data_IF_207636472561
#
_entry.id   IF_207636472561
#
_cell.length_a   1.000
_cell.length_b   1.000
_cell.length_c   1.000
_cell.angle_alpha   90.00
_cell.angle_beta   90.00
_cell.angle_gamma   90.00
#
_symmetry.space_group_name_H-M   'P 1'
#
loop_
_entity.id
_entity.type
_entity.pdbx_description
1 polymer ?
#
# COMPACT_ATOMS: atom_id res chain seq x y z
N UNK A 1 7.50 -17.36 -1.13
CA UNK A 1 7.38 -16.61 -0.86
C UNK A 1 6.14 -17.08 -0.05
N UNK A 2 6.20 -17.45 0.54
CA UNK A 2 5.61 -18.32 1.91
C UNK A 2 4.27 -17.03 2.68
N UNK A 3 4.20 -16.42 2.97
CA UNK A 3 3.41 -15.47 3.15
C UNK A 3 2.50 -16.02 2.48
N UNK A 4 2.24 -16.06 1.97
CA UNK A 4 1.37 -16.20 1.30
C UNK A 4 0.66 -17.39 1.84
N UNK A 5 0.86 -17.61 2.83
CA UNK A 5 0.41 -18.52 3.15
C UNK A 5 -0.33 -18.11 3.85
N UNK A 6 -0.29 -17.24 3.43
CA UNK A 6 -1.09 -16.11 4.16
C UNK A 6 -2.29 -16.37 4.41
N UNK A 7 -2.97 -16.57 4.85
CA UNK A 7 -3.97 -16.95 5.52
C UNK A 7 -5.17 -15.37 4.68
N UNK A 8 -6.10 -16.50 4.52
CA UNK A 8 -7.27 -15.95 4.08
C UNK A 8 -7.42 -14.57 5.07
N UNK A 9 -7.75 -13.79 4.38
CA UNK A 9 -8.29 -12.44 5.92
C UNK A 9 -9.08 -12.93 7.06
N UNK A 10 -9.93 -13.93 6.96
CA UNK A 10 -10.67 -14.44 7.68
C UNK A 10 -9.95 -14.69 9.03
N UNK A 11 -8.76 -15.18 8.55
CA UNK A 11 -7.94 -15.67 9.78
C UNK A 11 -7.20 -14.99 10.50
N UNK A 12 -7.06 -13.17 9.89
CA UNK A 12 -6.72 -12.39 10.75
C UNK A 12 -7.32 -11.88 11.68
N UNK A 13 -8.84 -12.39 11.21
CA UNK A 13 -9.65 -11.67 12.63
C UNK A 13 -9.27 -11.75 13.58
N UNK A 14 -9.41 -11.53 14.82
CA UNK A 14 -8.88 -11.70 16.24
C UNK A 14 -7.58 -11.93 16.54
N UNK A 15 -6.79 -11.57 15.13
CA UNK A 15 -5.69 -11.61 15.91
C UNK A 15 -4.90 -10.52 16.35
N UNK A 16 -3.89 -10.43 17.12
CA UNK A 16 -3.69 -9.36 17.31
C UNK A 16 -2.77 -8.75 16.51
N UNK A 17 -3.23 -7.66 16.64
CA UNK A 17 -2.73 -6.87 15.81
C UNK A 17 -1.25 -6.47 15.80
N UNK A 18 -0.84 -5.84 14.86
CA UNK A 18 0.45 -5.07 15.01
C UNK A 18 -0.40 -3.38 14.77
N UNK A 19 0.57 -2.83 15.97
CA UNK A 19 0.60 -1.53 15.93
C UNK A 19 0.86 -0.66 14.66
N UNK A 20 1.62 -1.34 13.30
CA UNK A 20 1.62 -0.44 12.38
C UNK A 20 0.89 -0.95 11.57
N UNK A 21 -0.39 -0.32 10.48
CA UNK A 21 -1.02 -0.49 9.83
C UNK A 21 -0.88 -0.94 8.42
N UNK A 22 0.57 -0.22 8.22
CA UNK A 22 1.28 -0.45 6.48
C UNK A 22 1.58 -2.05 6.65
N UNK A 23 2.08 -2.57 7.33
CA UNK A 23 2.30 -4.24 7.13
C UNK A 23 1.45 -5.02 6.48
N UNK A 24 0.43 -4.66 7.30
CA UNK A 24 -1.07 -5.22 7.33
C UNK A 24 -1.79 -5.16 6.16
N UNK A 25 -1.52 -3.85 5.62
CA UNK A 25 -2.39 -3.81 4.67
C UNK A 25 -1.83 -4.21 3.62
N UNK A 26 -0.37 -4.16 3.13
CA UNK A 26 0.10 -4.61 2.22
C UNK A 26 0.67 -6.28 2.14
N UNK A 27 0.53 -7.06 3.31
CA UNK A 27 0.31 -8.19 3.68
C UNK A 27 -0.88 -8.79 2.54
N UNK A 28 -1.91 -8.39 3.07
CA UNK A 28 -3.16 -8.59 2.64
C UNK A 28 -3.55 -8.37 0.95
N UNK A 29 -3.22 -7.27 0.44
CA UNK A 29 -2.89 -7.17 -1.15
C UNK A 29 -1.85 -7.46 -1.83
N UNK A 30 -0.93 -7.98 -1.03
CA UNK A 30 -0.17 -9.42 -1.97
C UNK A 30 -0.67 -10.79 -1.88
N UNK A 31 -1.34 -10.90 -0.50
CA UNK A 31 -1.96 -11.97 -0.81
C UNK A 31 -3.58 -12.54 -1.69
N UNK A 32 -4.15 -11.27 -1.81
CA UNK A 32 -5.01 -11.67 -2.76
C UNK A 32 -4.70 -11.44 -4.18
N UNK A 33 -3.69 -10.96 -4.49
CA UNK A 33 -2.87 -10.82 -5.85
C UNK A 33 -2.37 -12.70 -5.83
N UNK A 34 -1.88 -13.30 -5.04
CA UNK A 34 -1.58 -14.31 -5.34
C UNK A 34 -2.89 -15.35 -5.62
N UNK A 35 -3.63 -15.15 -5.09
CA UNK A 35 -5.28 -16.01 -5.42
C UNK A 35 -6.27 -15.38 -6.26
N UNK A 36 -5.84 -13.72 -7.07
CA UNK A 36 -6.40 -13.41 -7.74
C UNK A 36 -7.90 -12.96 -7.57
N UNK A 37 -7.86 -12.61 -6.00
CA UNK A 37 -9.04 -11.91 -5.52
C UNK A 37 -9.37 -11.03 -6.35
N UNK A 38 -10.62 -10.50 -6.12
CA UNK A 38 -10.83 -9.06 -7.04
C UNK A 38 -10.65 -8.10 -6.11
N UNK A 39 -11.10 -8.48 -4.71
CA UNK A 39 -10.84 -7.10 -4.04
C UNK A 39 -10.52 -7.82 -2.70
N UNK A 40 -10.22 -6.43 -1.69
CA UNK A 40 -9.69 -6.97 -0.32
C UNK A 40 -10.48 -6.21 0.82
N UNK A 41 -10.59 -6.46 1.66
CA UNK A 41 -11.17 -5.85 2.80
C UNK A 41 -10.71 -5.67 4.40
N UNK A 42 -10.37 -4.69 4.61
CA UNK A 42 -9.80 -4.24 6.15
C UNK A 42 -10.07 -3.59 6.87
N UNK A 43 -9.68 -3.07 8.11
CA UNK A 43 -10.34 -1.92 9.21
C UNK A 43 -9.24 -0.83 8.21
N UNK A 44 -10.37 0.22 8.29
CA UNK A 44 -9.97 1.47 7.56
C UNK A 44 -9.13 2.19 8.53
N UNK A 45 -8.32 3.22 8.22
CA UNK A 45 -7.89 4.70 8.91
C UNK A 45 -7.44 5.37 7.96
N UNK A 46 -6.98 6.65 8.44
CA UNK A 46 -6.33 7.46 7.87
C UNK A 46 -5.80 7.25 6.76
N UNK A 47 -4.53 6.99 7.43
CA UNK A 47 -3.03 6.25 6.76
C UNK A 47 -3.67 5.64 5.40
N UNK A 48 -4.57 4.61 5.76
CA UNK A 48 -4.74 3.64 4.73
C UNK A 48 -5.77 4.11 3.63
N UNK A 49 -6.28 5.15 4.25
CA UNK A 49 -7.35 5.41 2.88
C UNK A 49 -6.45 6.47 1.66
N UNK A 50 -5.31 7.05 2.81
CA UNK A 50 -4.66 8.18 1.93
C UNK A 50 -3.50 7.06 0.89
N UNK A 51 -3.34 5.80 1.29
CA UNK A 51 -2.47 4.78 0.79
C UNK A 51 -3.17 4.50 -0.88
N UNK A 52 -4.65 3.93 -0.54
CA UNK A 52 -5.32 3.72 -1.42
C UNK A 52 -5.76 4.50 -2.59
N UNK A 53 -6.10 5.86 -2.31
CA UNK A 53 -5.86 6.90 -2.85
C UNK A 53 -5.17 7.15 -3.76
N UNK A 54 -4.05 7.23 -2.89
CA UNK A 54 -2.41 7.32 -4.10
C UNK A 54 -2.51 5.92 -5.20
N UNK A 55 -2.24 4.86 -4.83
CA UNK A 55 -2.37 3.65 -5.23
C UNK A 55 -3.29 3.81 -6.89
N UNK A 56 -4.88 4.10 -6.52
CA UNK A 56 -5.73 4.62 -7.23
C UNK A 56 -5.31 5.43 -8.42
N UNK A 57 -4.94 6.51 -8.16
CA UNK A 57 -4.02 7.62 -8.61
C UNK A 57 -3.11 7.08 -9.72
N UNK A 58 -2.08 6.39 -9.50
CA UNK A 58 -1.33 5.59 -10.17
C UNK A 58 -1.54 4.87 -10.99
N UNK A 59 -2.78 4.53 -11.05
CA UNK A 59 -3.38 3.19 -11.58
C UNK A 59 -2.81 1.82 -11.02
N UNK A 60 -2.42 1.72 -9.72
CA UNK A 60 -2.29 0.30 -9.06
C UNK A 60 -3.44 -0.59 -9.18
N UNK A 61 -4.33 0.32 -8.44
CA UNK A 61 -5.31 -0.24 -8.26
C UNK A 61 -6.89 0.32 -8.91
N UNK A 62 -7.96 -0.45 -9.31
CA UNK A 62 -9.36 -0.37 -9.92
C UNK A 62 -10.13 0.86 -9.04
N UNK A 63 -10.23 0.78 -8.07
CA UNK A 63 -11.09 1.55 -7.19
C UNK A 63 -11.13 1.45 -5.79
N UNK A 64 -11.56 2.04 -4.59
CA UNK A 64 -11.07 1.75 -3.21
C UNK A 64 -12.80 2.29 -2.97
N UNK A 65 -13.40 2.25 -1.56
CA UNK A 65 -14.24 2.51 -1.36
C UNK A 65 -14.20 2.26 0.47
N UNK A 66 -15.18 2.97 1.09
CA UNK A 66 -15.29 2.50 2.75
C UNK A 66 -16.24 2.75 3.49
N UNK A 67 -16.42 1.79 3.75
CA UNK A 67 -18.34 1.51 4.78
C UNK A 67 -18.01 1.98 6.25
N UNK A 68 -18.88 2.35 6.74
CA UNK A 68 -19.03 2.10 8.15
C UNK A 68 -19.78 1.05 8.77
N UNK A 69 -20.09 0.43 9.79
CA UNK A 69 -20.86 -0.61 10.38
C UNK A 69 -20.41 -0.32 11.87
N UNK A 70 -21.79 0.66 12.69
CA UNK A 70 -21.37 0.65 13.89
C UNK A 70 -20.38 1.82 14.19
N UNK A 71 -19.22 1.41 15.06
CA UNK A 71 -18.41 2.24 15.41
C UNK A 71 -16.97 2.15 14.47
N UNK A 72 -17.34 0.80 13.46
CA UNK A 72 -15.89 -0.01 12.63
C UNK A 72 -15.91 1.37 11.38
N UNK A 73 -15.27 1.01 11.08
CA UNK A 73 -14.81 1.82 9.68
C UNK A 73 -13.97 0.74 8.65
N UNK A 74 -14.47 0.42 7.58
CA UNK A 74 -13.87 -1.01 6.84
C UNK A 74 -13.64 -0.14 5.25
N UNK A 75 -12.19 -0.79 5.17
CA UNK A 75 -11.65 -0.17 3.95
C UNK A 75 -11.73 -1.12 2.52
N UNK A 76 -12.40 -1.66 1.59
CA UNK A 76 -12.32 -2.22 0.45
C UNK A 76 -11.43 -1.97 -0.37
N UNK A 77 -10.35 -2.70 -1.03
CA UNK A 77 -9.54 -2.24 -2.03
C UNK A 77 -10.08 -2.93 -3.41
N UNK A 78 -10.02 -2.57 -4.51
CA UNK A 78 -10.59 -3.48 -5.76
C UNK A 78 -9.53 -3.32 -6.71
N UNK A 79 -8.91 -4.62 -6.67
CA UNK A 79 -7.50 -5.04 -7.19
C UNK A 79 -7.91 -4.94 -8.78
N UNK A 80 -6.72 -4.64 -9.41
CA UNK A 80 -6.49 -4.52 -10.61
C UNK A 80 -5.63 -5.76 -11.02
N UNK A 81 -6.32 -6.09 -12.64
CA UNK A 81 -5.72 -7.25 -13.44
C UNK A 81 -5.45 -6.93 -14.51
N UNK A 82 -4.37 -7.65 -15.22
CA UNK A 82 -4.18 -7.01 -16.77
C UNK A 82 -5.29 -7.44 -17.48
N UNK A 83 -5.08 -7.86 -18.68
CA UNK A 83 -6.08 -8.79 -19.76
C UNK A 83 -5.57 -10.41 -19.58
N UNK A 84 -3.89 -10.35 -19.21
CA UNK A 84 -3.59 -11.68 -18.89
C UNK A 84 -4.15 -12.77 -17.98
N UNK A 85 -5.08 -11.57 -16.53
CA UNK A 85 -5.42 -12.05 -14.93
C UNK A 85 -4.25 -11.89 -14.07
N UNK A 86 -3.38 -11.19 -14.52
CA UNK A 86 -2.02 -10.47 -13.92
C UNK A 86 -2.08 -9.72 -13.01
N UNK A 87 -1.88 -9.74 -11.38
CA UNK A 87 -2.30 -8.40 -11.24
C UNK A 87 -1.00 -7.30 -11.21
N UNK A 88 -1.98 -6.36 -11.83
CA UNK A 88 -0.85 -4.65 -11.91
C UNK A 88 0.29 -4.16 -11.01
N UNK A 89 -0.06 -5.00 -9.92
CA UNK A 89 0.56 -4.79 -8.64
C UNK A 89 1.71 -6.01 -8.71
N UNK A 90 2.91 -5.79 -9.06
CA UNK A 90 3.76 -7.17 -9.16
C UNK A 90 4.67 -7.33 -7.99
N UNK A 91 4.45 -6.03 -7.22
CA UNK A 91 5.45 -6.63 -6.23
C UNK A 91 4.96 -5.29 -4.94
N UNK A 92 5.43 -5.94 -3.74
CA UNK A 92 5.24 -4.67 -2.80
C UNK A 92 6.29 -4.81 -1.62
N UNK A 93 7.15 -3.42 -1.75
CA UNK A 93 8.07 -3.20 -0.28
C UNK A 93 7.92 -3.07 0.65
N UNK A 94 8.20 -2.95 1.70
CA UNK A 94 8.14 -2.24 2.65
C UNK A 94 9.19 -1.44 3.31
N UNK A 95 9.74 -0.23 3.58
CA UNK A 95 10.67 0.16 3.49
C UNK A 95 10.93 0.92 4.81
N UNK A 96 10.30 1.93 5.67
CA UNK A 96 10.23 2.31 6.85
C UNK A 96 9.41 1.14 7.55
N UNK A 97 10.00 0.94 8.91
CA UNK A 97 9.27 -0.39 9.94
C UNK A 97 9.29 0.52 11.08
N UNK A 98 8.29 0.14 11.62
CA UNK A 98 8.73 1.01 13.69
C UNK A 98 10.27 1.28 14.02
N UNK A 99 11.03 -0.12 13.88
CA UNK A 99 12.09 -0.15 14.65
C UNK A 99 13.01 0.82 13.62
N UNK A 100 13.01 1.10 12.45
CA UNK A 100 14.12 1.71 11.77
C UNK A 100 13.30 2.50 10.79
N UNK A 101 13.35 3.49 10.75
CA UNK A 101 12.68 4.98 10.03
C UNK A 101 13.68 5.41 8.78
N UNK A 102 13.29 5.35 7.58
CA UNK A 102 14.12 5.85 6.58
C UNK A 102 13.49 7.18 6.12
N UNK A 103 14.22 7.92 6.21
CA UNK A 103 13.90 9.44 5.79
C UNK A 103 14.84 9.44 4.46
N UNK A 104 14.55 10.63 3.39
CA UNK A 104 15.19 11.04 2.36
C UNK A 104 14.69 12.15 1.87
N UNK A 105 15.53 12.94 1.51
CA UNK A 105 15.88 14.96 1.09
C UNK A 105 15.01 14.49 -0.29
N UNK A 106 14.32 15.48 -0.41
CA UNK A 106 13.80 15.16 -2.14
C UNK A 106 14.89 14.76 -3.29
N UNK A 107 16.12 15.65 -3.21
CA UNK A 107 16.65 14.90 -4.57
C UNK A 107 17.71 13.75 -4.26
N UNK A 108 17.24 13.12 -3.07
CA UNK A 108 17.82 11.78 -2.97
C UNK A 108 16.94 10.92 -3.03
N UNK A 109 15.58 11.07 -3.39
CA UNK A 109 14.69 10.00 -3.24
C UNK A 109 14.72 8.87 -4.15
N UNK A 110 14.58 7.68 -4.07
CA UNK A 110 15.12 6.88 -5.08
C UNK A 110 14.13 6.44 -6.14
N UNK A 111 14.61 5.38 -7.32
CA UNK A 111 13.69 5.48 -8.23
C UNK A 111 13.67 4.03 -8.06
N UNK A 112 11.86 3.37 -8.25
CA UNK A 112 12.25 2.03 -8.25
C UNK A 112 11.44 1.24 -9.87
N UNK A 113 12.61 0.52 -9.92
CA UNK A 113 13.03 -0.01 -11.06
C UNK A 113 12.99 1.10 -12.46
N UNK A 114 13.39 1.89 -12.47
CA UNK A 114 14.14 2.83 -13.57
C UNK A 114 12.92 3.75 -13.56
N UNK A 115 12.04 4.12 -13.01
CA UNK A 115 10.74 5.12 -12.62
C UNK A 115 9.58 4.11 -13.58
N UNK A 116 9.72 2.41 -13.37
CA UNK A 116 8.29 1.77 -13.33
C UNK A 116 7.24 1.82 -12.12
N UNK A 117 8.57 1.64 -11.23
CA UNK A 117 7.38 1.62 -10.11
C UNK A 117 7.55 3.02 -9.54
N UNK A 118 7.04 2.61 -7.88
CA UNK A 118 6.72 4.49 -7.47
C UNK A 118 7.17 4.05 -6.10
N UNK A 119 7.64 5.09 -5.74
CA UNK A 119 7.83 4.94 -3.74
C UNK A 119 7.44 5.78 -3.02
N UNK A 120 6.42 5.80 -2.29
CA UNK A 120 5.32 5.95 -1.71
C UNK A 120 6.36 6.82 -0.61
N UNK A 121 6.05 7.94 -0.03
CA UNK A 121 6.96 9.04 0.77
C UNK A 121 5.81 9.38 1.96
N UNK A 122 6.42 9.81 2.98
CA UNK A 122 5.17 10.45 3.96
C UNK A 122 6.18 12.06 4.11
N UNK A 123 5.12 12.73 3.71
CA UNK A 123 5.93 13.95 3.63
C UNK A 123 5.33 14.97 4.54
N UNK A 124 5.62 16.25 4.69
CA UNK A 124 4.70 17.44 5.44
C UNK A 124 3.29 17.72 4.64
N UNK A 125 3.24 17.07 3.25
CA UNK A 125 1.27 17.46 2.80
C UNK A 125 1.12 16.04 2.52
N UNK A 126 1.49 15.14 3.15
CA UNK A 126 1.03 13.91 2.98
C UNK A 126 1.23 12.91 2.60
N UNK A 127 0.62 11.69 1.92
CA UNK A 127 1.48 10.60 1.27
C UNK A 127 1.74 11.11 -0.35
N UNK A 128 2.99 10.85 -0.80
CA UNK A 128 3.23 11.51 -2.34
C UNK A 128 4.00 10.52 -3.19
N UNK A 129 4.18 10.20 -3.88
CA UNK A 129 4.87 9.33 -4.74
C UNK A 129 6.11 10.04 -4.93
N UNK A 130 7.24 9.19 -5.18
CA UNK A 130 8.57 9.43 -5.02
C UNK A 130 8.51 11.06 -6.28
N UNK A 131 8.10 10.96 -7.39
CA UNK A 131 8.27 11.71 -8.24
C UNK A 131 7.14 12.55 -8.36
N UNK A 132 5.95 12.89 -7.70
CA UNK A 132 5.65 14.31 -7.28
C UNK A 132 6.43 14.84 -5.98
N UNK A 133 6.72 14.21 -5.06
CA UNK A 133 7.65 14.83 -3.95
C UNK A 133 8.84 15.26 -4.87
N UNK A 134 9.53 14.65 -5.56
CA UNK A 134 10.56 15.29 -6.16
C UNK A 134 10.62 16.81 -6.78
N UNK A 135 9.27 16.63 -7.55
CA UNK A 135 8.87 17.68 -8.45
C UNK A 135 8.58 18.81 -7.59
N UNK A 136 7.85 18.74 -6.18
CA UNK A 136 7.79 19.62 -4.62
C UNK A 136 8.89 19.89 -4.20
N UNK A 137 9.79 19.32 -4.70
CA UNK A 137 10.96 19.71 -3.53
C UNK A 137 10.64 19.10 -2.33
N UNK A 138 9.75 18.17 -1.96
CA UNK A 138 9.46 17.56 -0.51
C UNK A 138 10.63 16.49 -0.21
N UNK A 139 10.94 16.04 0.66
CA UNK A 139 11.80 14.91 1.10
C UNK A 139 10.70 14.25 2.41
N UNK A 140 11.23 13.28 2.89
CA UNK A 140 10.10 12.58 3.92
C UNK A 140 10.48 11.04 3.66
N UNK A 141 9.45 10.83 4.80
CA UNK A 141 10.15 8.83 4.96
C UNK A 141 9.73 8.52 3.84
N UNK A 142 10.50 7.13 3.81
CA UNK A 142 9.73 6.48 2.34
C UNK A 142 9.00 5.50 3.46
N UNK A 143 8.06 5.63 2.30
CA UNK A 143 7.05 4.52 3.61
C UNK A 143 7.61 2.81 3.03
N UNK A 144 7.11 3.39 1.33
CA UNK A 144 7.13 1.67 0.71
C UNK A 144 7.23 2.12 -0.73
N UNK A 145 7.95 0.48 -1.27
CA UNK A 145 7.96 0.49 -2.82
C UNK A 145 6.77 -0.26 -3.47
N UNK A 146 6.61 -0.11 -4.55
CA UNK A 146 5.14 -0.34 -5.35
C UNK A 146 5.49 -0.39 -6.67
N UNK A 147 5.61 -2.02 -7.15
CA UNK A 147 5.68 -2.09 -8.74
C UNK A 147 5.08 -3.76 -9.59
#
# INVERSE_FOLDING_TARGET
MQFLLILPPVIYKGKRMNTDPIPEKLTRIRNANIVSHPSVEMPSSKLKVALAKLLKSEGFITDYSERAEGHFKYLTIELKYDEANKPVISNLKRVSKPGLRNYCKAKNLPQVLGGMGIAIVSTSKGLLTDRKARKENLGGEIVCYVW
#
